data_IF_793725390890
#
_entry.id   IF_793725390890
#
_cell.length_a   1.000
_cell.length_b   1.000
_cell.length_c   1.000
_cell.angle_alpha   90.00
_cell.angle_beta   90.00
_cell.angle_gamma   90.00
#
_symmetry.space_group_name_H-M   'P 1'
#
loop_
_entity.id
_entity.type
_entity.pdbx_description
1 polymer ?
#
# COMPACT_ATOMS: atom_id res chain seq x y z
N UNK A 1 -28.91 8.55 -8.14
CA UNK A 1 -27.90 7.52 -9.01
C UNK A 1 -28.28 7.36 -10.74
N UNK A 2 -27.95 6.93 -11.22
CA UNK A 2 -28.37 6.59 -12.70
C UNK A 2 -30.04 5.53 -12.61
N UNK A 3 -29.56 4.68 -13.59
CA UNK A 3 -30.65 3.80 -13.94
C UNK A 3 -30.23 2.33 -13.27
N UNK A 4 -29.20 2.58 -12.67
CA UNK A 4 -29.11 1.54 -11.67
C UNK A 4 -28.50 -0.48 -11.92
N UNK A 5 -28.65 -0.13 -13.70
CA UNK A 5 -28.53 -1.31 -14.21
C UNK A 5 -26.59 -1.69 -14.34
N UNK A 6 -26.19 -1.18 -13.89
CA UNK A 6 -24.76 -1.00 -14.02
C UNK A 6 -23.97 -1.46 -12.90
N UNK A 7 -24.53 -1.01 -11.61
CA UNK A 7 -24.24 -1.47 -10.26
C UNK A 7 -24.71 -2.48 -9.75
N UNK A 8 -24.00 -3.63 -9.15
CA UNK A 8 -24.19 -4.71 -8.22
C UNK A 8 -25.14 -3.51 -6.72
N UNK A 9 -25.92 -4.84 -6.48
CA UNK A 9 -26.42 -4.14 -5.05
C UNK A 9 -25.63 -4.54 -3.88
N UNK A 10 -25.12 -5.83 -3.79
CA UNK A 10 -24.80 -6.32 -3.00
C UNK A 10 -23.07 -6.10 -3.23
N UNK A 11 -22.29 -5.63 -4.18
CA UNK A 11 -20.52 -5.88 -4.44
C UNK A 11 -20.33 -4.28 -4.33
N UNK A 12 -21.18 -3.22 -4.88
CA UNK A 12 -20.76 -1.92 -5.07
C UNK A 12 -21.40 -0.49 -3.99
N UNK A 13 -20.49 -0.05 -3.57
CA UNK A 13 -20.80 1.44 -2.64
C UNK A 13 -21.76 2.11 -3.41
N UNK A 14 -23.18 2.13 -4.04
CA UNK A 14 -23.83 2.84 -4.59
C UNK A 14 -24.70 3.84 -3.68
N UNK A 15 -24.59 3.15 -2.63
CA UNK A 15 -25.67 4.23 -1.36
C UNK A 15 -24.62 5.45 -0.81
N UNK A 16 -23.39 5.51 -1.21
CA UNK A 16 -22.45 6.01 -0.87
C UNK A 16 -21.75 5.46 0.80
N UNK A 17 -22.79 4.57 1.67
CA UNK A 17 -22.66 4.72 3.16
C UNK A 17 -21.41 3.20 2.83
N UNK A 18 -21.00 2.78 2.14
CA UNK A 18 -20.31 2.45 2.30
C UNK A 18 -21.06 0.73 1.35
N UNK A 19 -20.00 -0.43 1.13
CA UNK A 19 -20.60 -1.71 0.65
C UNK A 19 -21.58 -2.56 1.57
N UNK A 20 -22.76 -2.54 0.62
CA UNK A 20 -23.90 -3.61 1.26
C UNK A 20 -24.16 -4.76 1.88
N UNK A 21 -23.01 -5.39 1.16
CA UNK A 21 -22.90 -6.96 2.17
C UNK A 21 -21.81 -7.21 3.20
N UNK A 22 -20.92 -5.66 3.28
CA UNK A 22 -20.33 -5.55 4.58
C UNK A 22 -20.94 -5.29 5.59
N UNK A 23 -21.91 -4.19 5.47
CA UNK A 23 -22.63 -3.45 6.24
C UNK A 23 -23.71 -4.42 6.42
N UNK A 24 -24.17 -5.34 5.75
CA UNK A 24 -25.45 -6.43 5.88
C UNK A 24 -25.49 -7.35 5.64
N UNK A 25 -23.80 -8.57 6.61
CA UNK A 25 -23.71 -9.55 5.98
C UNK A 25 -24.55 -10.96 6.39
N UNK A 26 -25.75 -10.56 6.96
CA UNK A 26 -26.56 -11.75 7.70
C UNK A 26 -27.23 -12.03 6.24
N UNK A 27 -27.89 -10.73 5.93
CA UNK A 27 -29.30 -10.40 4.70
C UNK A 27 -28.19 -11.06 3.22
N UNK A 28 -27.18 -10.54 3.38
CA UNK A 28 -26.18 -11.28 2.14
C UNK A 28 -25.83 -12.71 2.00
N UNK A 29 -25.64 -13.14 3.10
CA UNK A 29 -25.79 -14.10 3.33
C UNK A 29 -26.96 -15.43 3.04
N UNK A 30 -28.23 -14.43 2.97
CA UNK A 30 -29.66 -15.10 2.48
C UNK A 30 -30.04 -14.77 0.61
N UNK A 31 -28.52 -14.03 0.50
CA UNK A 31 -29.20 -13.91 -1.11
C UNK A 31 -29.13 -14.85 -1.94
N UNK A 32 -29.79 -15.38 -2.76
CA UNK A 32 -29.51 -16.44 -3.94
C UNK A 32 -28.73 -15.90 -5.12
N UNK A 33 -29.16 -14.45 -5.41
CA UNK A 33 -29.10 -13.61 -6.52
C UNK A 33 -27.71 -12.71 -5.94
N UNK A 34 -26.30 -13.08 -6.02
CA UNK A 34 -25.33 -11.88 -5.02
C UNK A 34 -25.05 -11.04 -6.14
N UNK A 35 -25.38 -11.25 -7.62
CA UNK A 35 -24.85 -10.35 -8.41
C UNK A 35 -26.11 -9.55 -9.28
N UNK A 36 -27.02 -9.34 -8.04
CA UNK A 36 -28.46 -8.61 -8.81
C UNK A 36 -27.97 -7.04 -8.86
N UNK A 37 -28.63 -6.41 -10.10
CA UNK A 37 -28.24 -5.31 -10.09
C UNK A 37 -29.07 -4.08 -9.26
N UNK A 38 -28.80 -3.36 -8.77
CA UNK A 38 -29.46 -2.36 -7.92
C UNK A 38 -30.96 -2.22 -8.62
N UNK A 39 -30.74 -1.91 -9.95
CA UNK A 39 -31.99 -1.75 -10.81
C UNK A 39 -33.03 -2.53 -10.44
N UNK A 40 -32.78 -3.87 -10.66
CA UNK A 40 -33.74 -5.34 -10.85
C UNK A 40 -34.15 -5.54 -9.57
N UNK A 41 -32.85 -5.37 -8.22
CA UNK A 41 -33.30 -5.48 -6.76
C UNK A 41 -34.40 -4.35 -6.18
N UNK A 42 -34.01 -3.29 -6.97
CA UNK A 42 -35.06 -2.29 -6.07
C UNK A 42 -36.91 -2.37 -6.71
N UNK A 43 -36.74 -2.99 -8.06
CA UNK A 43 -37.94 -3.24 -9.04
C UNK A 43 -38.67 -4.43 -8.50
N UNK A 44 -37.99 -5.31 -7.76
CA UNK A 44 -38.84 -6.54 -7.19
C UNK A 44 -39.83 -5.51 -6.17
N UNK A 45 -41.11 -6.74 -6.18
CA UNK A 45 -42.39 -6.26 -4.58
C UNK A 45 -41.90 -6.25 -3.70
N UNK A 46 -40.60 -6.43 -3.54
CA UNK A 46 -39.90 -6.87 -1.91
C UNK A 46 -38.48 -7.27 -2.03
N UNK A 47 -37.43 -6.79 -1.31
CA UNK A 47 -35.98 -7.01 -1.29
C UNK A 47 -35.86 -8.51 -1.02
N UNK A 48 -36.63 -9.09 0.19
CA UNK A 48 -36.61 -10.44 0.33
C UNK A 48 -37.11 -11.50 -0.76
N UNK A 49 -37.22 -10.65 -1.95
CA UNK A 49 -38.05 -11.35 -3.22
C UNK A 49 -36.51 -12.68 -3.43
N UNK A 50 -35.53 -12.11 -3.25
CA UNK A 50 -34.84 -13.34 -4.03
C UNK A 50 -34.19 -14.50 -3.09
N UNK A 51 -34.47 -13.81 -1.56
CA UNK A 51 -33.97 -14.44 -0.30
C UNK A 51 -33.87 -16.08 -0.59
N UNK A 52 -33.28 -16.82 -0.04
CA UNK A 52 -33.39 -18.65 0.11
C UNK A 52 -35.13 -18.85 1.13
N UNK A 53 -35.15 -17.95 2.05
CA UNK A 53 -35.81 -18.32 3.17
C UNK A 53 -36.51 -16.85 3.50
N UNK A 54 -37.20 -16.52 4.06
CA UNK A 54 -37.84 -15.54 5.13
C UNK A 54 -36.72 -15.24 6.10
N UNK A 55 -36.83 -14.00 6.27
CA UNK A 55 -35.72 -12.94 6.97
C UNK A 55 -36.61 -13.93 8.78
N UNK A 56 -35.77 -14.24 9.69
CA UNK A 56 -35.71 -14.20 11.20
C UNK A 56 -35.70 -13.31 12.11
N UNK A 57 -36.66 -12.74 13.08
CA UNK A 57 -36.44 -11.45 13.85
C UNK A 57 -34.89 -11.68 14.45
N UNK A 58 -35.02 -10.57 15.08
CA UNK A 58 -33.72 -9.78 15.95
C UNK A 58 -33.06 -9.74 15.15
N UNK A 59 -31.49 -10.15 15.11
CA UNK A 59 -30.34 -9.64 14.36
C UNK A 59 -30.30 -9.39 12.73
N UNK A 60 -31.31 -10.08 11.89
CA UNK A 60 -31.48 -10.30 10.47
C UNK A 60 -32.39 -9.06 10.00
N UNK A 61 -33.62 -8.93 10.94
CA UNK A 61 -34.27 -8.17 11.09
C UNK A 61 -33.94 -7.22 11.34
N UNK A 62 -32.80 -6.37 12.36
CA UNK A 62 -32.47 -5.28 12.59
C UNK A 62 -31.43 -4.84 11.46
N UNK A 63 -30.97 -5.34 10.58
CA UNK A 63 -29.91 -5.27 9.26
C UNK A 63 -31.08 -4.85 8.17
N UNK A 64 -32.59 -5.54 7.98
CA UNK A 64 -32.94 -5.59 7.30
C UNK A 64 -33.87 -3.86 7.50
N UNK A 65 -34.33 -3.43 8.18
CA UNK A 65 -34.99 -2.40 8.97
C UNK A 65 -33.83 -0.64 8.22
N UNK A 66 -32.76 -1.30 8.24
CA UNK A 66 -31.83 -0.40 8.22
C UNK A 66 -31.35 -0.35 6.86
N UNK A 67 -31.29 -1.35 5.91
CA UNK A 67 -31.29 -1.59 4.58
C UNK A 67 -32.28 -1.17 3.96
N UNK A 68 -33.58 -0.78 4.79
CA UNK A 68 -34.48 -0.37 4.38
C UNK A 68 -34.81 0.94 3.95
N UNK A 69 -34.11 1.79 5.64
CA UNK A 69 -34.15 2.91 5.67
C UNK A 69 -32.86 3.77 5.04
N UNK A 70 -31.73 2.37 4.75
CA UNK A 70 -30.73 3.33 3.69
C UNK A 70 -31.44 3.19 2.18
N UNK A 71 -32.23 2.53 1.43
CA UNK A 71 -33.00 2.16 0.16
C UNK A 71 -33.72 3.25 -0.22
N UNK A 72 -34.77 3.52 1.16
CA UNK A 72 -35.38 4.63 0.95
C UNK A 72 -35.26 5.91 0.37
N UNK A 73 -33.56 5.99 0.63
CA UNK A 73 -33.01 7.31 0.84
C UNK A 73 -32.33 7.14 -1.28
N UNK A 74 -32.33 6.30 -1.42
CA UNK A 74 -31.79 6.11 -3.24
C UNK A 74 -33.18 6.43 -3.81
N UNK A 75 -32.45 7.69 -5.11
CA UNK A 75 -33.42 7.73 -6.07
C UNK A 75 -32.98 7.03 -7.32
N UNK A 76 -33.29 6.03 -8.40
CA UNK A 76 -33.05 6.30 -9.59
C UNK A 76 -33.81 6.85 -10.88
N UNK A 77 -32.86 6.99 -11.19
CA UNK A 77 -32.64 8.19 -12.90
C UNK A 77 -32.54 7.33 -13.70
N UNK A 78 -33.78 7.99 -15.08
CA UNK A 78 -33.59 7.35 -15.92
C UNK A 78 -32.33 7.77 -16.77
N UNK A 79 -31.44 7.44 -16.49
CA UNK A 79 -29.83 8.03 -17.45
C UNK A 79 -28.89 6.91 -16.92
N UNK A 80 -27.70 6.98 -17.89
CA UNK A 80 -26.72 5.89 -17.58
C UNK A 80 -26.26 6.24 -16.60
N UNK A 81 -25.92 5.07 -15.76
CA UNK A 81 -24.89 5.11 -14.38
C UNK A 81 -23.47 5.52 -15.05
N UNK A 82 -22.96 5.76 -13.81
CA UNK A 82 -21.56 6.67 -13.76
C UNK A 82 -20.64 6.53 -12.95
N UNK A 83 -19.39 6.04 -12.86
CA UNK A 83 -18.77 5.89 -11.71
C UNK A 83 -18.15 7.49 -11.46
N UNK A 84 -18.04 7.78 -9.97
CA UNK A 84 -18.02 8.81 -9.37
C UNK A 84 -16.44 8.44 -8.61
N UNK A 85 -15.66 9.65 -8.90
CA UNK A 85 -14.57 9.10 -7.88
C UNK A 85 -14.39 10.07 -6.44
N UNK A 86 -14.25 9.51 -5.24
CA UNK A 86 -14.79 9.96 -3.75
C UNK A 86 -13.66 11.00 -3.34
N UNK A 87 -12.46 10.84 -3.82
CA UNK A 87 -11.34 11.08 -3.27
C UNK A 87 -10.98 12.68 -3.49
N UNK A 88 -12.04 13.25 -5.04
CA UNK A 88 -11.52 14.39 -5.15
C UNK A 88 -13.28 15.23 -5.06
N UNK A 89 -13.04 16.75 -4.91
CA UNK A 89 -14.56 17.23 -5.05
C UNK A 89 -15.02 17.23 -6.60
N UNK A 90 -14.22 16.86 -7.62
CA UNK A 90 -14.26 17.41 -8.65
C UNK A 90 -15.28 15.80 -9.37
N UNK A 91 -15.33 15.22 -8.16
CA UNK A 91 -16.00 13.54 -8.81
C UNK A 91 -15.19 12.99 -10.08
N UNK A 92 -14.23 13.48 -10.36
CA UNK A 92 -13.53 13.11 -11.83
C UNK A 92 -11.86 12.02 -11.49
N UNK A 93 -12.08 11.27 -11.70
CA UNK A 93 -10.68 10.35 -11.82
C UNK A 93 -9.72 11.04 -12.34
N UNK A 94 -8.77 10.87 -11.62
CA UNK A 94 -7.04 11.77 -12.01
C UNK A 94 -6.40 10.58 -11.39
N UNK A 95 -5.17 10.80 -12.59
CA UNK A 95 -4.05 9.92 -11.83
C UNK A 95 -3.28 10.33 -11.09
N UNK A 96 -3.27 11.94 -10.92
CA UNK A 96 -2.59 12.65 -10.03
C UNK A 96 -3.16 13.34 -8.76
N UNK A 97 -4.49 12.68 -8.60
CA UNK A 97 -4.55 12.80 -7.45
C UNK A 97 -4.56 11.52 -6.48
N UNK A 98 -4.92 10.62 -7.56
CA UNK A 98 -4.43 9.32 -6.58
C UNK A 98 -2.81 8.99 -5.94
N UNK A 99 -2.30 9.59 -7.12
CA UNK A 99 -0.99 9.34 -7.05
C UNK A 99 -0.15 10.24 -5.74
N UNK A 100 -0.61 11.43 -5.60
CA UNK A 100 -0.29 12.24 -4.57
C UNK A 100 -0.79 11.24 -2.97
N UNK A 101 -1.96 10.73 -2.89
CA UNK A 101 -2.30 9.89 -1.45
C UNK A 101 -1.72 8.92 -1.52
N UNK A 102 -1.51 7.97 -2.67
CA UNK A 102 -0.35 6.71 -2.88
C UNK A 102 1.28 7.11 -2.15
N UNK A 103 1.96 8.18 -2.76
CA UNK A 103 2.77 8.75 -2.57
C UNK A 103 3.19 9.61 -0.79
N UNK A 104 1.98 10.05 -0.07
CA UNK A 104 1.77 10.74 0.94
C UNK A 104 1.73 8.97 2.04
N UNK A 105 1.06 7.75 1.63
CA UNK A 105 1.54 6.73 2.32
C UNK A 105 2.62 6.13 2.62
N UNK A 106 3.43 6.19 1.12
CA UNK A 106 4.46 5.02 0.50
C UNK A 106 5.83 5.98 0.89
N UNK A 107 5.66 7.21 1.12
CA UNK A 107 7.18 7.84 1.47
C UNK A 107 6.98 8.28 2.77
N UNK A 108 7.53 8.08 3.43
CA UNK A 108 7.42 8.42 4.91
C UNK A 108 8.26 9.64 4.42
N UNK A 109 7.93 10.71 5.14
CA UNK A 109 8.29 12.39 4.81
C UNK A 109 9.81 12.19 5.42
N UNK A 110 10.98 11.86 4.77
CA UNK A 110 12.25 12.04 5.43
C UNK A 110 12.35 13.33 4.79
N UNK A 111 12.91 13.73 6.01
CA UNK A 111 13.00 15.59 6.01
C UNK A 111 14.36 15.67 5.25
N UNK A 112 15.61 14.37 5.64
CA UNK A 112 16.45 14.67 4.53
C UNK A 112 16.06 14.67 2.80
N UNK A 113 16.51 15.72 2.48
CA UNK A 113 16.81 15.41 0.60
C UNK A 113 18.08 14.84 0.50
N UNK A 114 17.82 13.79 -0.50
CA UNK A 114 18.95 12.89 -1.16
C UNK A 114 19.74 14.12 -1.80
N UNK A 115 21.31 14.32 -1.50
CA UNK A 115 22.05 14.82 -1.96
C UNK A 115 23.00 14.18 -2.94
N UNK A 116 22.93 14.24 -4.13
CA UNK A 116 23.71 13.78 -4.88
C UNK A 116 25.10 14.15 -5.41
N UNK A 117 26.31 13.54 -5.13
CA UNK A 117 27.52 14.11 -5.68
C UNK A 117 28.17 13.93 -6.97
N UNK A 118 28.07 14.91 -7.75
CA UNK A 118 28.21 15.62 -9.09
C UNK A 118 29.67 15.12 -9.51
N UNK A 119 30.52 14.75 -8.24
CA UNK A 119 31.86 13.70 -8.98
C UNK A 119 32.01 12.76 -9.43
N UNK A 120 30.69 11.84 -8.66
CA UNK A 120 31.17 10.09 -8.59
C UNK A 120 29.85 10.24 -10.14
N UNK A 121 29.92 8.76 -10.82
CA UNK A 121 28.91 8.40 -11.31
C UNK A 121 27.88 8.16 -11.08
N UNK A 122 26.35 8.86 -11.76
CA UNK A 122 25.31 8.37 -11.38
C UNK A 122 24.43 7.07 -10.64
N UNK A 123 25.55 5.88 -11.76
CA UNK A 123 24.89 4.27 -10.69
C UNK A 123 25.83 4.76 -9.25
N UNK A 124 26.79 4.92 -8.85
CA UNK A 124 27.46 5.10 -7.53
C UNK A 124 26.29 5.73 -6.68
N UNK A 125 26.32 6.85 -7.08
CA UNK A 125 24.78 7.84 -6.66
C UNK A 125 23.91 7.14 -6.01
N UNK A 126 23.35 6.87 -6.95
CA UNK A 126 22.14 5.58 -6.95
C UNK A 126 22.33 4.46 -6.41
N UNK A 127 23.22 3.67 -5.64
CA UNK A 127 23.55 2.56 -4.96
C UNK A 127 23.52 3.16 -3.44
N UNK A 128 24.32 4.30 -3.46
CA UNK A 128 24.60 4.59 -2.05
C UNK A 128 23.10 4.99 -1.61
N UNK A 129 22.60 5.35 -2.48
CA UNK A 129 20.81 6.24 -2.43
C UNK A 129 20.14 4.44 -2.01
N UNK A 130 20.53 3.68 -2.48
CA UNK A 130 19.52 2.69 -2.08
C UNK A 130 20.10 1.59 -0.90
N UNK A 131 21.34 1.93 -0.39
CA UNK A 131 21.89 1.57 0.69
C UNK A 131 21.17 2.45 1.64
N UNK A 132 21.14 3.47 1.64
CA UNK A 132 20.84 4.43 2.90
C UNK A 132 19.28 4.23 3.07
N UNK A 133 18.28 4.04 2.00
CA UNK A 133 16.99 3.65 2.31
C UNK A 133 16.74 2.35 2.20
N UNK A 134 17.74 1.53 2.51
CA UNK A 134 17.90 -0.06 2.81
C UNK A 134 16.67 -0.71 1.67
N UNK A 135 16.94 0.06 0.43
CA UNK A 135 15.89 -0.30 -0.45
C UNK A 135 16.69 -1.58 -2.20
N UNK A 136 18.25 -1.93 -0.97
CA UNK A 136 18.55 -2.95 -1.78
C UNK A 136 18.00 -4.92 -1.99
N UNK A 137 17.84 -5.48 -3.38
CA UNK A 137 17.42 -6.56 -3.21
C UNK A 137 17.86 -7.76 -2.62
N UNK A 138 18.05 -7.46 -0.83
CA UNK A 138 18.66 -8.72 0.15
C UNK A 138 18.04 -9.62 0.60
N UNK A 139 18.40 -10.59 0.55
CA UNK A 139 17.18 -11.68 1.16
C UNK A 139 16.90 -10.89 2.30
N UNK A 140 17.01 -10.19 3.39
CA UNK A 140 16.33 -9.30 4.33
C UNK A 140 15.40 -8.78 3.78
N UNK A 141 15.37 -7.75 2.72
CA UNK A 141 14.33 -7.16 2.37
C UNK A 141 13.42 -7.57 1.31
N UNK A 142 13.84 -8.62 1.07
CA UNK A 142 12.40 -10.04 -0.16
C UNK A 142 11.78 -10.53 1.01
N UNK A 143 12.14 -11.07 2.28
CA UNK A 143 11.56 -11.81 2.86
C UNK A 143 10.58 -10.16 3.56
N UNK A 144 10.81 -9.16 4.04
CA UNK A 144 10.36 -8.21 5.03
C UNK A 144 8.69 -7.78 3.51
N UNK A 145 9.13 -8.45 2.46
CA UNK A 145 7.85 -8.02 1.33
C UNK A 145 6.95 -9.04 1.26
N UNK A 146 7.14 -10.29 2.06
CA UNK A 146 6.35 -10.99 2.10
C UNK A 146 6.67 -12.19 0.73
N UNK A 147 7.87 -12.21 0.66
CA UNK A 147 8.23 -13.18 -0.66
C UNK A 147 8.64 -14.12 -0.08
N UNK A 148 8.34 -15.26 -0.19
CA UNK A 148 8.97 -16.15 0.47
C UNK A 148 10.09 -16.90 -0.01
N UNK A 149 10.88 -17.29 0.66
CA UNK A 149 12.40 -17.50 0.58
C UNK A 149 13.18 -18.55 1.63
N UNK A 150 13.91 -19.51 1.44
CA UNK A 150 13.99 -20.59 2.19
C UNK A 150 15.07 -20.40 3.28
N UNK A 151 15.57 -19.29 2.91
CA UNK A 151 16.77 -18.88 3.95
C UNK A 151 17.05 -17.15 3.38
N UNK A 152 17.14 -16.59 5.03
CA UNK A 152 17.59 -15.30 4.65
C UNK A 152 19.07 -15.03 4.78
N UNK A 153 20.13 -15.94 5.21
CA UNK A 153 21.28 -16.11 5.36
C UNK A 153 21.77 -15.44 4.37
N UNK A 154 23.42 -15.45 4.44
CA UNK A 154 23.92 -14.50 3.33
C UNK A 154 24.44 -15.67 2.44
N UNK A 155 24.17 -15.69 1.28
CA UNK A 155 24.58 -17.00 0.32
C UNK A 155 26.07 -16.82 0.14
N UNK A 156 27.01 -15.57 -0.20
CA UNK A 156 28.43 -15.09 0.18
C UNK A 156 28.95 -16.16 1.21
N UNK A 157 28.94 -15.50 2.86
CA UNK A 157 29.35 -15.60 3.54
C UNK A 157 29.21 -17.35 4.51
N UNK A 158 27.64 -17.84 4.01
CA UNK A 158 26.86 -18.33 4.51
C UNK A 158 26.81 -18.23 6.68
N UNK A 159 27.03 -17.14 6.98
CA UNK A 159 27.42 -16.66 8.27
C UNK A 159 26.65 -15.39 8.96
N UNK A 160 25.15 -14.86 9.21
CA UNK A 160 24.52 -14.39 9.35
C UNK A 160 23.53 -14.02 8.30
N UNK A 161 22.79 -12.88 8.68
CA UNK A 161 21.95 -12.44 7.68
C UNK A 161 22.20 -11.63 6.40
N UNK A 162 21.53 -11.55 5.61
CA UNK A 162 21.87 -10.81 4.22
C UNK A 162 20.89 -9.78 4.12
N UNK A 163 22.02 -8.36 4.86
CA UNK A 163 21.29 -7.12 4.97
C UNK A 163 22.41 -6.58 4.23
N UNK A 164 21.93 -5.12 3.80
CA UNK A 164 22.69 -4.25 3.08
C UNK A 164 24.17 -4.25 4.08
N UNK A 165 23.77 -3.83 5.71
CA UNK A 165 25.14 -3.54 6.74
C UNK A 165 25.73 -5.07 6.63
N UNK A 166 24.93 -5.83 6.42
CA UNK A 166 25.96 -7.32 6.66
C UNK A 166 27.09 -6.98 5.24
N UNK A 167 26.31 -7.35 3.96
CA UNK A 167 26.99 -6.97 3.13
C UNK A 167 28.38 -5.78 2.86
N UNK A 168 27.93 -4.68 3.01
CA UNK A 168 28.61 -3.36 3.18
C UNK A 168 29.73 -2.62 4.16
N UNK A 169 29.72 -3.92 5.66
CA UNK A 169 30.24 -2.98 6.21
C UNK A 169 30.66 -3.77 7.25
N UNK A 170 29.91 -5.17 7.46
CA UNK A 170 30.63 -6.19 8.25
C UNK A 170 31.30 -7.06 8.30
N UNK A 171 30.99 -8.16 6.45
CA UNK A 171 31.33 -8.82 6.12
C UNK A 171 32.68 -8.79 5.51
N UNK A 172 33.97 -10.06 5.49
CA UNK A 172 35.37 -9.77 6.19
C UNK A 172 36.01 -9.56 4.20
N UNK A 173 34.86 -9.77 3.55
CA UNK A 173 35.36 -9.55 1.55
C UNK A 173 34.39 -8.34 1.66
N UNK A 174 33.40 -7.43 2.04
CA UNK A 174 32.29 -6.41 1.56
C UNK A 174 33.58 -5.11 1.53
N UNK A 175 34.75 -5.27 2.51
CA UNK A 175 35.75 -4.38 2.57
C UNK A 175 36.89 -4.29 1.05
N UNK A 176 36.39 -5.86 0.56
CA UNK A 176 37.33 -6.20 -0.99
C UNK A 176 36.55 -5.97 -2.68
N UNK A 177 34.93 -6.29 -1.72
CA UNK A 177 34.34 -5.79 -3.08
C UNK A 177 33.67 -4.32 -3.41
N UNK A 178 33.81 -3.12 -2.12
CA UNK A 178 34.06 -1.94 -2.16
C UNK A 178 35.75 -1.63 -2.77
N UNK A 179 36.52 -2.07 -2.93
CA UNK A 179 37.61 -1.67 -3.19
C UNK A 179 37.72 -1.99 -4.75
N UNK A 180 36.88 -2.65 -5.53
CA UNK A 180 37.67 -2.51 -6.74
C UNK A 180 36.45 -1.91 -7.90
N UNK A 181 35.64 -1.37 -7.05
CA UNK A 181 35.08 -0.12 -7.81
C UNK A 181 34.41 1.26 -6.71
N UNK A 182 34.44 1.03 -5.90
CA UNK A 182 33.92 1.48 -4.87
C UNK A 182 34.72 2.67 -3.71
N UNK A 183 36.06 2.76 -4.95
CA UNK A 183 37.65 3.05 -3.58
C UNK A 183 37.99 4.81 -3.06
N UNK A 184 36.20 5.22 -3.42
CA UNK A 184 36.21 6.77 -2.75
C UNK A 184 35.09 6.89 -2.14
N UNK A 185 34.26 6.20 -1.47
CA UNK A 185 33.48 6.70 -0.04
C UNK A 185 34.01 6.25 1.23
N UNK A 186 35.17 5.35 1.18
CA UNK A 186 35.68 5.19 2.49
C UNK A 186 37.23 6.06 3.17
N UNK A 187 37.32 7.33 3.00
CA UNK A 187 38.44 7.71 2.84
C UNK A 187 39.43 7.64 4.23
N UNK A 188 40.37 6.78 3.51
CA UNK A 188 41.44 6.42 4.77
C UNK A 188 42.51 7.62 3.89
N UNK A 189 42.74 9.11 4.92
CA UNK A 189 43.48 9.57 4.94
C UNK A 189 44.55 8.96 5.86
N UNK A 190 45.44 8.73 5.64
CA UNK A 190 46.57 8.57 6.42
C UNK A 190 47.61 9.65 5.55
N UNK A 191 47.34 10.87 6.20
CA UNK A 191 48.60 12.32 6.10
C UNK A 191 47.78 13.29 5.93
N UNK A 192 47.57 13.79 6.46
CA UNK A 192 47.11 15.38 6.39
C UNK A 192 46.29 15.42 8.11
N UNK A 193 46.89 16.06 9.40
CA UNK A 193 46.56 16.84 10.56
C UNK A 193 46.27 18.04 9.78
N UNK A 194 44.98 18.07 10.41
CA UNK A 194 43.73 19.40 10.26
C UNK A 194 42.58 19.22 8.92
N UNK A 195 41.48 18.66 9.47
CA UNK A 195 39.99 19.16 9.35
C UNK A 195 39.07 17.76 9.77
N UNK A 196 38.90 17.68 10.93
CA UNK A 196 37.47 16.97 11.35
C UNK A 196 36.27 17.38 10.79
N UNK A 197 36.20 17.31 9.64
CA UNK A 197 34.51 18.14 8.95
C UNK A 197 34.05 17.02 8.69
N UNK A 198 32.81 16.27 9.20
CA UNK A 198 31.69 15.69 9.55
C UNK A 198 31.43 15.30 7.79
N UNK A 199 31.23 13.89 7.73
CA UNK A 199 30.07 13.60 6.44
C UNK A 199 29.57 12.08 7.30
N UNK A 200 29.38 12.38 8.57
CA UNK A 200 28.70 11.54 9.20
C UNK A 200 27.51 10.97 8.38
N UNK A 201 26.93 10.13 7.92
CA UNK A 201 25.83 9.47 7.91
C UNK A 201 24.69 9.34 9.14
N UNK A 202 23.99 9.95 8.83
CA UNK A 202 22.71 10.25 9.80
C UNK A 202 22.18 8.70 9.95
N UNK A 203 22.70 7.81 10.78
CA UNK A 203 21.89 6.49 10.91
C UNK A 203 22.94 5.81 12.12
N UNK A 204 22.83 6.57 13.20
CA UNK A 204 22.94 6.43 14.38
C UNK A 204 22.18 6.63 15.20
N UNK A 205 20.94 6.03 15.47
CA UNK A 205 19.71 6.19 16.55
C UNK A 205 20.68 6.56 18.11
N UNK A 206 20.08 7.14 19.33
CA UNK A 206 20.58 7.03 20.17
C UNK A 206 20.24 6.21 21.54
N UNK A 207 21.21 5.39 21.66
CA UNK A 207 21.24 4.98 23.05
C UNK A 207 22.77 3.85 23.37
N UNK A 208 23.56 4.32 23.72
CA UNK A 208 24.33 4.39 25.14
C UNK A 208 25.47 5.04 25.45
N UNK A 209 25.39 6.17 26.30
CA UNK A 209 25.73 6.26 27.90
C UNK A 209 25.39 5.25 28.59
#
# INVERSE_FOLDING_TARGET
>A
MGNGNMASFWNDNWSGAGIVKDLYPRLYALENHKEVSVRDKLSDSSLTMSFRRHIRGGAEQVQFDALMSLVSLVNLVPSVDRWVWTLQSTSEFSVASIRKIIDGSRLKSDQSKTRWNKYVPIKTNVLAWKIKMDALPTRLNISRRGIDIQSISCPICNEGIESSHHLFFRYKYGKAACSQNLLLVVYRLRGCQFLWGVVYLDVVSPACV
#
